data_IF_710039536911
#
_entry.id   IF_710039536911
#
_cell.length_a   1.000
_cell.length_b   1.000
_cell.length_c   1.000
_cell.angle_alpha   90.00
_cell.angle_beta   90.00
_cell.angle_gamma   90.00
#
_symmetry.space_group_name_H-M   'P 1'
#
loop_
_entity.id
_entity.type
_entity.pdbx_description
1 polymer ?
#
# COMPACT_ATOMS: atom_id res chain seq x y z
N UNK A 1 68.90 20.89 31.27
CA UNK A 1 67.44 21.71 31.46
C UNK A 1 67.02 20.46 30.29
N UNK A 2 67.36 20.01 29.69
CA UNK A 2 66.88 19.35 28.59
C UNK A 2 66.30 17.92 29.06
N UNK A 3 66.59 17.25 29.57
CA UNK A 3 65.97 15.88 30.77
C UNK A 3 64.46 16.45 31.11
N UNK A 4 64.54 17.54 31.57
CA UNK A 4 62.91 17.86 32.31
C UNK A 4 62.13 18.72 30.95
N UNK A 5 62.73 19.14 30.19
CA UNK A 5 61.79 19.13 28.78
C UNK A 5 60.97 18.15 28.22
N UNK A 6 62.51 17.04 27.90
CA UNK A 6 61.78 15.96 27.56
C UNK A 6 60.66 15.39 28.54
N UNK A 7 60.52 15.04 29.38
CA UNK A 7 59.66 14.61 30.84
C UNK A 7 58.28 15.60 30.68
N UNK A 8 58.38 17.11 30.77
CA UNK A 8 57.29 17.77 30.33
C UNK A 8 56.76 17.35 29.04
N UNK A 9 57.18 17.19 27.78
CA UNK A 9 56.81 17.05 26.65
C UNK A 9 55.73 15.39 27.10
N UNK A 10 56.49 14.91 27.63
CA UNK A 10 55.66 13.26 27.52
C UNK A 10 54.50 13.55 28.53
N UNK A 11 54.70 14.05 29.36
CA UNK A 11 53.44 14.70 30.40
C UNK A 11 52.21 15.33 29.64
N UNK A 12 52.69 15.96 28.72
CA UNK A 12 51.90 16.63 27.82
C UNK A 12 50.70 15.74 26.64
N UNK A 13 51.77 14.89 26.16
CA UNK A 13 51.44 14.20 25.58
C UNK A 13 50.31 12.99 26.15
N UNK A 14 50.99 12.19 27.37
CA UNK A 14 50.02 11.30 28.21
C UNK A 14 48.68 11.95 28.19
N UNK A 15 48.87 13.51 28.81
CA UNK A 15 47.66 14.14 29.36
C UNK A 15 46.31 14.15 28.02
N UNK A 16 47.01 14.41 26.97
CA UNK A 16 45.97 14.59 25.84
C UNK A 16 46.04 12.88 25.39
N UNK A 17 46.53 12.10 25.61
CA UNK A 17 46.22 10.76 25.41
C UNK A 17 45.01 10.26 26.13
N UNK A 18 45.05 10.41 27.13
CA UNK A 18 43.93 10.42 28.42
C UNK A 18 42.99 10.98 28.30
N UNK A 19 42.63 12.19 28.17
CA UNK A 19 41.84 13.02 27.96
C UNK A 19 41.39 12.09 26.26
N UNK A 20 41.38 11.80 25.05
CA UNK A 20 41.09 11.04 24.09
C UNK A 20 40.81 9.87 24.96
N UNK A 21 41.03 9.00 24.96
CA UNK A 21 40.66 7.66 25.66
C UNK A 21 39.02 7.97 26.62
N UNK A 22 39.06 9.23 27.60
CA UNK A 22 38.23 9.01 28.39
C UNK A 22 37.03 9.66 27.30
N UNK A 23 36.99 10.47 26.04
CA UNK A 23 36.27 10.74 25.28
C UNK A 23 35.08 9.86 24.67
N UNK A 24 36.25 8.64 23.88
CA UNK A 24 35.72 7.28 23.64
C UNK A 24 35.05 6.43 24.16
N UNK A 25 35.76 6.38 26.11
CA UNK A 25 34.84 5.89 26.72
C UNK A 25 33.64 6.36 26.73
N UNK A 26 33.60 7.65 26.94
CA UNK A 26 31.98 8.40 27.10
C UNK A 26 31.23 8.22 25.90
N UNK A 27 31.90 8.02 24.80
CA UNK A 27 31.03 8.03 23.67
C UNK A 27 30.43 6.60 23.37
N UNK A 28 30.87 5.78 23.74
CA UNK A 28 30.97 3.99 23.87
C UNK A 28 29.81 3.54 24.83
N UNK A 29 30.64 4.68 25.99
CA UNK A 29 29.04 3.95 26.87
C UNK A 29 27.27 4.97 26.75
N UNK A 30 27.49 5.99 25.68
CA UNK A 30 25.97 6.21 24.99
C UNK A 30 25.50 5.20 23.91
N UNK A 31 26.76 5.03 23.19
CA UNK A 31 26.04 4.15 22.17
C UNK A 31 25.77 2.39 22.75
N UNK A 32 25.97 1.83 23.74
CA UNK A 32 25.38 1.14 24.52
C UNK A 32 24.05 1.14 25.28
N UNK A 33 24.06 2.63 25.76
CA UNK A 33 22.95 3.07 26.27
C UNK A 33 21.50 2.76 25.28
N UNK A 34 22.02 3.98 24.15
CA UNK A 34 21.03 3.63 22.56
C UNK A 34 20.96 2.36 21.49
N UNK A 35 21.52 1.45 22.10
CA UNK A 35 21.67 0.32 21.17
C UNK A 35 20.48 -0.17 21.96
N UNK A 36 20.76 -0.40 23.42
CA UNK A 36 19.76 -1.17 24.47
C UNK A 36 18.56 -0.49 23.82
N UNK A 37 17.91 0.86 23.80
CA UNK A 37 17.13 1.81 23.88
C UNK A 37 16.30 1.20 22.38
N UNK A 38 16.99 0.94 21.06
CA UNK A 38 16.61 0.33 19.92
C UNK A 38 16.61 -1.20 19.87
N UNK A 39 17.19 -1.75 20.51
CA UNK A 39 16.41 -3.11 21.05
C UNK A 39 15.39 -3.51 21.73
N UNK A 40 14.88 -2.03 22.50
CA UNK A 40 13.42 -2.85 22.96
C UNK A 40 12.43 -2.11 22.37
N UNK A 41 13.20 -0.85 21.39
CA UNK A 41 11.90 -0.66 20.36
C UNK A 41 11.50 -1.96 19.24
N UNK A 42 13.01 -2.48 18.58
CA UNK A 42 12.76 -3.44 17.95
C UNK A 42 11.23 -4.82 18.16
N UNK A 43 11.84 -5.12 19.92
CA UNK A 43 11.11 -6.13 19.75
C UNK A 43 9.57 -5.77 20.34
N UNK A 44 9.71 -4.58 20.86
CA UNK A 44 8.10 -3.99 20.85
C UNK A 44 7.43 -3.69 19.59
N UNK A 45 7.96 -3.46 18.54
CA UNK A 45 7.60 -3.56 17.19
C UNK A 45 7.42 -4.46 16.81
N UNK A 46 7.98 -5.96 16.62
CA UNK A 46 7.64 -7.25 16.56
C UNK A 46 6.49 -7.96 17.26
N UNK A 47 6.33 -7.37 18.47
CA UNK A 47 5.03 -7.97 19.00
C UNK A 47 3.79 -7.25 18.56
N UNK A 48 4.13 -6.04 18.09
CA UNK A 48 2.61 -5.06 17.57
C UNK A 48 2.63 -6.04 15.76
N UNK A 49 3.74 -6.01 15.28
CA UNK A 49 3.46 -6.79 14.30
C UNK A 49 3.20 -7.82 13.93
N UNK A 50 3.29 -9.21 15.37
CA UNK A 50 2.93 -10.44 15.62
C UNK A 50 1.33 -10.39 15.95
N UNK A 51 0.75 -8.89 16.90
CA UNK A 51 -0.60 -8.67 17.13
C UNK A 51 -1.02 -8.59 15.74
N UNK A 52 -0.65 -7.72 15.23
CA UNK A 52 -1.44 -7.46 13.63
C UNK A 52 -1.55 -8.70 12.90
N UNK A 53 -0.44 -9.25 12.79
CA UNK A 53 -0.52 -10.64 12.01
C UNK A 53 -1.59 -11.52 12.90
N UNK A 54 -2.27 -12.08 13.80
CA UNK A 54 -2.95 -12.63 14.82
C UNK A 54 -4.32 -12.08 14.50
N UNK A 55 -4.14 -10.71 14.49
CA UNK A 55 -5.69 -10.40 14.10
C UNK A 55 -5.55 -10.49 12.95
N UNK A 56 -4.72 -10.38 11.89
CA UNK A 56 -5.72 -10.77 10.51
C UNK A 56 -5.99 -11.98 10.15
N UNK A 57 -5.46 -13.07 10.98
CA UNK A 57 -5.66 -14.41 10.64
C UNK A 57 -6.86 -15.04 11.68
N UNK A 58 -7.16 -14.51 13.27
CA UNK A 58 -7.85 -14.86 13.94
C UNK A 58 -9.33 -14.65 13.98
N UNK A 59 -9.34 -13.01 13.76
CA UNK A 59 -10.94 -12.63 13.43
C UNK A 59 -11.49 -13.84 11.88
N UNK A 60 -12.79 -14.26 12.11
CA UNK A 60 -13.70 -15.41 10.96
C UNK A 60 -13.61 -13.54 9.68
N UNK A 61 -12.77 -14.21 8.83
CA UNK A 61 -12.40 -13.49 8.16
C UNK A 61 -13.71 -14.02 7.15
N UNK A 62 -14.82 -12.75 6.65
CA UNK A 62 -16.08 -12.70 5.83
C UNK A 62 -15.61 -13.65 4.92
N UNK A 63 -16.58 -14.75 5.04
CA UNK A 63 -17.00 -15.66 3.16
C UNK A 63 -16.17 -14.94 1.82
N UNK A 64 -15.65 -15.28 1.46
CA UNK A 64 -15.19 -14.42 0.17
C UNK A 64 -16.06 -15.36 -1.03
N UNK A 65 -16.83 -14.31 -1.18
CA UNK A 65 -18.20 -14.58 -2.29
C UNK A 65 -17.30 -14.24 -4.03
N UNK A 66 -18.09 -15.42 -4.99
CA UNK A 66 -17.05 -15.61 -6.21
C UNK A 66 -18.00 -14.71 -6.95
N UNK A 67 -17.99 -14.30 -7.82
CA UNK A 67 -18.39 -12.99 -9.04
C UNK A 67 -18.25 -13.69 -10.28
N UNK A 68 -19.07 -14.14 -11.76
CA UNK A 68 -18.64 -14.04 -13.00
C UNK A 68 -19.09 -12.53 -13.24
N UNK A 69 -18.04 -11.93 -13.85
CA UNK A 69 -17.96 -10.11 -14.56
C UNK A 69 -17.83 -10.31 -15.95
N UNK A 70 -18.76 -10.05 -16.53
CA UNK A 70 -18.68 -9.42 -18.04
C UNK A 70 -17.70 -8.30 -17.84
N UNK A 71 -16.60 -8.40 -19.40
CA UNK A 71 -16.21 -7.54 -19.14
C UNK A 71 -15.39 -6.99 -20.95
N UNK A 72 -16.68 -7.55 -21.59
CA UNK A 72 -16.44 -7.13 -23.05
C UNK A 72 -15.94 -8.74 -23.98
N UNK A 73 -15.40 -9.65 -23.35
CA UNK A 73 -14.87 -10.44 -23.92
C UNK A 73 -15.27 -11.92 -24.09
N UNK A 74 -14.57 -12.63 -24.86
CA UNK A 74 -15.72 -13.45 -25.76
C UNK A 74 -16.08 -14.55 -23.86
N UNK A 75 -15.73 -14.46 -22.78
CA UNK A 75 -16.52 -15.06 -22.26
C UNK A 75 -16.11 -14.43 -20.86
N UNK A 76 -16.97 -14.40 -19.58
CA UNK A 76 -17.07 -13.58 -18.34
C UNK A 76 -15.80 -14.15 -17.07
N UNK A 77 -15.01 -13.04 -16.62
CA UNK A 77 -14.15 -13.45 -15.95
C UNK A 77 -14.70 -13.53 -14.14
N UNK A 78 -14.02 -14.52 -13.58
CA UNK A 78 -14.12 -14.52 -12.60
C UNK A 78 -13.34 -13.84 -11.63
N UNK A 79 -14.06 -12.94 -10.81
CA UNK A 79 -13.44 -11.73 -9.83
C UNK A 79 -13.94 -12.86 -8.09
N UNK A 80 -12.85 -12.42 -7.19
CA UNK A 80 -13.31 -12.84 -6.22
C UNK A 80 -13.63 -11.45 -5.30
N UNK A 81 -14.66 -11.06 -4.51
CA UNK A 81 -15.02 -10.31 -3.62
C UNK A 81 -14.84 -10.93 -2.17
N UNK A 82 -14.05 -9.51 -1.55
CA UNK A 82 -13.51 -10.15 0.13
C UNK A 82 -14.80 -9.32 0.83
N UNK A 83 -15.64 -8.35 0.29
CA UNK A 83 -17.01 -7.65 0.95
C UNK A 83 -18.10 -8.30 0.65
N UNK A 84 -18.87 -8.74 1.33
CA UNK A 84 -19.77 -9.27 1.53
C UNK A 84 -21.03 -8.48 1.56
N UNK A 85 -20.94 -7.50 1.70
CA UNK A 85 -22.09 -5.94 1.13
C UNK A 85 -22.32 -5.47 0.09
N UNK A 86 -20.89 -6.28 -1.26
CA UNK A 86 -20.82 -6.10 -2.37
C UNK A 86 -21.16 -7.02 -3.18
N UNK A 87 -22.90 -7.27 -3.15
CA UNK A 87 -23.39 -8.22 -4.02
C UNK A 87 -23.52 -6.99 -5.31
N UNK A 88 -22.91 -7.41 -6.38
CA UNK A 88 -23.06 -7.06 -7.90
C UNK A 88 -24.37 -7.46 -8.48
N UNK A 89 -25.80 -7.33 -7.98
CA UNK A 89 -27.05 -7.53 -8.52
C UNK A 89 -26.64 -6.40 -9.75
N UNK A 90 -27.03 -7.22 -10.83
CA UNK A 90 -27.25 -6.34 -12.05
C UNK A 90 -26.45 -4.47 -12.43
N UNK A 91 -25.27 -4.60 -11.60
CA UNK A 91 -24.69 -3.49 -11.89
C UNK A 91 -23.55 -3.22 -12.47
N UNK A 92 -23.13 -2.15 -13.29
CA UNK A 92 -21.87 -2.06 -13.76
C UNK A 92 -20.78 -1.63 -12.12
N UNK A 93 -19.14 -1.75 -12.84
CA UNK A 93 -18.75 -1.59 -11.54
C UNK A 93 -16.87 -1.62 -12.57
N UNK A 94 -16.26 -0.82 -11.91
CA UNK A 94 -14.54 -0.64 -12.51
C UNK A 94 -14.18 -1.68 -12.04
N UNK A 95 -12.90 -2.49 -12.89
CA UNK A 95 -12.22 -3.77 -12.22
C UNK A 95 -10.67 -3.30 -12.65
N UNK A 96 -9.88 -3.56 -12.26
CA UNK A 96 -8.70 -4.00 -13.17
C UNK A 96 -8.33 -5.19 -13.35
N UNK A 97 -8.14 -5.20 -14.75
CA UNK A 97 -8.33 -6.69 -15.91
C UNK A 97 -6.81 -7.26 -16.40
N UNK A 98 -5.94 -6.62 -15.92
CA UNK A 98 -4.59 -7.01 -16.33
C UNK A 98 -3.77 -7.47 -15.17
N UNK A 99 -4.60 -7.89 -14.04
CA UNK A 99 -3.72 -8.42 -12.96
C UNK A 99 -3.30 -10.19 -13.18
N UNK A 100 -2.21 -10.50 -12.88
CA UNK A 100 -2.04 -12.15 -12.96
C UNK A 100 -3.18 -12.94 -11.94
N UNK A 101 -3.66 -13.87 -12.77
CA UNK A 101 -4.52 -14.79 -12.66
C UNK A 101 -4.16 -15.18 -10.93
N UNK A 102 -4.73 -14.90 -9.96
CA UNK A 102 -4.67 -15.54 -8.26
C UNK A 102 -5.58 -16.52 -7.37
N UNK A 103 -5.21 -17.77 -7.48
CA UNK A 103 -5.64 -18.38 -5.96
C UNK A 103 -5.63 -17.83 -5.31
N UNK A 104 -6.78 -16.81 -4.82
CA UNK A 104 -7.22 -16.43 -3.45
C UNK A 104 -8.45 -17.22 -2.34
N UNK A 105 -8.15 -18.21 -1.21
CA UNK A 105 -8.81 -18.89 -0.57
C UNK A 105 -9.01 -20.09 -1.41
N UNK A 106 -8.12 -20.53 -2.00
CA UNK A 106 -8.36 -21.79 -3.09
C UNK A 106 -9.05 -21.40 -4.50
N UNK A 107 -9.84 -20.38 -4.58
CA UNK A 107 -10.69 -19.92 -5.77
C UNK A 107 -9.75 -18.96 -6.71
N UNK A 108 -10.33 -19.04 -7.85
CA UNK A 108 -9.16 -18.45 -9.01
C UNK A 108 -9.72 -17.15 -8.82
N UNK A 109 -9.59 -15.85 -9.33
CA UNK A 109 -9.40 -14.52 -9.14
C UNK A 109 -8.72 -14.58 -10.98
N UNK A 110 -9.46 -13.76 -11.78
CA UNK A 110 -8.81 -13.37 -12.79
C UNK A 110 -9.02 -11.44 -13.39
N UNK A 111 -9.72 -11.22 -12.22
CA UNK A 111 -10.05 -9.47 -12.28
C UNK A 111 -10.14 -8.89 -10.47
N UNK A 112 -9.70 -7.56 -10.28
CA UNK A 112 -10.05 -7.04 -9.25
C UNK A 112 -11.26 -5.80 -9.26
N UNK A 113 -11.93 -6.38 -9.00
CA UNK A 113 -13.09 -5.54 -8.76
C UNK A 113 -12.41 -4.00 -7.87
N UNK A 114 -12.63 -2.74 -8.07
CA UNK A 114 -12.38 -2.10 -7.23
C UNK A 114 -13.22 -0.91 -6.61
N UNK A 115 -12.47 -0.78 -4.97
CA UNK A 115 -14.32 -0.47 -4.13
C UNK A 115 -13.63 0.81 -3.53
N UNK A 116 -14.46 1.90 -2.80
CA UNK A 116 -13.56 2.47 -2.42
C UNK A 116 -14.19 2.51 -0.55
N UNK A 117 -12.95 3.48 -0.06
CA UNK A 117 -13.61 2.63 1.53
C UNK A 117 -13.14 3.49 2.25
N UNK A 118 -14.39 4.50 3.25
CA UNK A 118 -13.82 5.19 4.64
C UNK A 118 -13.30 4.34 5.75
N UNK A 119 -13.95 2.81 5.84
CA UNK A 119 -13.53 2.06 6.92
C UNK A 119 -13.56 1.00 6.77
N UNK A 120 -13.25 -0.39 7.07
CA UNK A 120 -13.22 -1.20 7.24
C UNK A 120 -15.14 -1.85 6.80
N UNK A 121 -15.99 -1.38 7.81
CA UNK A 121 -17.19 -1.29 7.57
C UNK A 121 -18.02 -0.51 6.52
N UNK A 122 -17.10 0.23 5.80
CA UNK A 122 -18.03 1.20 4.74
C UNK A 122 -17.19 0.95 3.31
N UNK A 123 -17.91 -0.09 2.69
CA UNK A 123 -17.30 -0.25 1.67
C UNK A 123 -18.12 -0.29 0.52
N UNK A 124 -18.05 0.75 -0.77
CA UNK A 124 -18.50 0.95 -2.09
C UNK A 124 -18.23 0.82 -3.54
N UNK A 125 -18.43 -0.02 -4.55
CA UNK A 125 -18.26 -0.15 -5.73
C UNK A 125 -17.94 1.55 -6.47
N UNK A 126 -16.97 0.99 -7.27
CA UNK A 126 -16.60 2.15 -8.01
C UNK A 126 -17.40 1.86 -9.28
N UNK A 127 -18.84 3.08 -9.72
CA UNK A 127 -19.67 2.80 -10.37
C UNK A 127 -19.15 3.92 -11.96
N UNK A 128 -19.29 3.40 -13.03
CA UNK A 128 -19.24 3.93 -13.91
C UNK A 128 -19.80 5.09 -14.17
N UNK A 129 -19.65 5.96 -15.51
CA UNK A 129 -20.64 7.15 -16.19
C UNK A 129 -21.82 5.70 -16.60
N UNK A 130 -23.09 7.00 -16.64
CA UNK A 130 -24.02 6.49 -17.29
C UNK A 130 -23.49 6.43 -19.49
N UNK A 131 -24.39 5.08 -19.69
CA UNK A 131 -24.41 4.76 -20.96
C UNK A 131 -22.95 3.43 -20.91
N UNK A 132 -22.20 3.73 -19.90
CA UNK A 132 -20.98 2.60 -19.87
C UNK A 132 -21.65 1.05 -20.34
N UNK A 133 -20.69 0.13 -20.46
CA UNK A 133 -20.99 -1.18 -21.30
C UNK A 133 -19.53 -1.78 -20.68
N UNK A 134 -20.22 -3.29 -20.33
CA UNK A 134 -19.12 -4.14 -19.95
C UNK A 134 -17.74 -4.04 -21.58
N UNK A 135 -16.34 -3.71 -20.72
CA UNK A 135 -15.45 -3.48 -22.19
C UNK A 135 -15.19 -1.98 -22.23
N UNK A 136 -15.63 -0.98 -22.41
CA UNK A 136 -15.40 -0.41 -21.70
C UNK A 136 -14.14 0.50 -20.95
N UNK A 137 -12.80 1.14 -21.64
CA UNK A 137 -11.82 1.27 -20.55
C UNK A 137 -11.69 2.38 -20.19
N UNK A 138 -11.37 2.35 -18.66
CA UNK A 138 -11.22 3.74 -18.06
C UNK A 138 -9.74 4.32 -18.25
N UNK A 139 -9.44 5.65 -18.25
CA UNK A 139 -7.90 6.06 -19.12
C UNK A 139 -8.51 7.51 -18.31
N UNK A 140 -6.73 7.63 -18.04
CA UNK A 140 -6.55 8.87 -16.98
C UNK A 140 -6.05 9.68 -18.36
N UNK A 141 -6.19 11.28 -18.40
CA UNK A 141 -5.95 12.18 -19.37
C UNK A 141 -4.64 12.41 -19.42
N UNK A 142 -3.96 12.45 -18.53
CA UNK A 142 -2.30 13.06 -17.70
C UNK A 142 -1.58 11.88 -17.98
N UNK A 143 -2.17 10.38 -17.91
CA UNK A 143 -1.27 9.19 -18.06
C UNK A 143 -1.52 8.60 -19.21
N UNK A 144 -1.05 9.09 -20.99
CA UNK A 144 -1.68 8.35 -22.20
C UNK A 144 -1.29 7.39 -22.21
N UNK A 145 -1.35 6.51 -23.03
CA UNK A 145 -0.40 4.49 -23.18
C UNK A 145 -1.58 3.18 -23.18
N UNK A 146 -1.23 2.54 -23.49
CA UNK A 146 -1.65 1.05 -23.36
C UNK A 146 -1.39 0.23 -22.26
N UNK A 147 -2.37 -0.06 -21.74
CA UNK A 147 -2.45 -1.14 -20.73
C UNK A 147 -1.22 -2.14 -20.67
N UNK A 148 -0.38 -2.84 -19.96
CA UNK A 148 0.24 -3.91 -20.06
C UNK A 148 -0.98 -5.16 -20.27
N UNK A 149 -0.46 -6.26 -21.06
CA UNK A 149 -0.69 -7.38 -21.04
C UNK A 149 -1.21 -8.24 -20.11
N UNK A 150 -0.29 -8.35 -19.27
CA UNK A 150 -0.38 -8.70 -17.66
C UNK A 150 0.21 -8.24 -17.19
N UNK A 151 0.43 -7.53 -15.57
CA UNK A 151 0.67 -6.83 -14.38
C UNK A 151 1.90 -8.17 -13.85
N UNK A 152 3.34 -7.63 -13.89
CA UNK A 152 4.16 -8.23 -13.63
C UNK A 152 3.93 -8.33 -11.84
N UNK A 153 4.32 -9.48 -11.19
CA UNK A 153 3.64 -9.88 -9.73
C UNK A 153 5.22 -9.05 -9.02
N UNK A 154 6.49 -9.68 -9.96
CA UNK A 154 7.69 -9.06 -9.15
C UNK A 154 7.81 -7.45 -8.96
N UNK A 155 6.94 -7.10 -9.72
CA UNK A 155 7.05 -4.93 -10.02
C UNK A 155 6.08 -4.25 -8.70
N UNK A 156 5.20 -5.55 -8.37
CA UNK A 156 4.01 -5.04 -7.33
C UNK A 156 3.69 -3.79 -8.00
N UNK A 157 3.50 -3.22 -9.00
CA UNK A 157 3.02 -2.29 -9.62
C UNK A 157 1.59 -1.59 -8.75
N UNK A 158 0.46 -2.98 -8.44
CA UNK A 158 -0.87 -2.38 -8.04
C UNK A 158 -0.31 -1.58 -6.32
N UNK A 159 0.72 -2.24 -5.84
CA UNK A 159 0.66 -2.06 -4.59
C UNK A 159 1.26 -0.46 -4.08
N UNK A 160 2.59 -0.11 -5.64
CA UNK A 160 3.16 0.90 -5.71
C UNK A 160 1.76 2.33 -6.37
N UNK A 161 1.06 1.53 -6.64
CA UNK A 161 -0.08 2.83 -7.67
C UNK A 161 -1.11 3.00 -6.17
N UNK A 162 -2.01 2.32 -5.26
CA UNK A 162 -2.59 2.01 -4.61
C UNK A 162 -2.69 3.28 -3.90
N UNK A 163 -1.68 3.44 -2.94
CA UNK A 163 -1.30 4.48 -2.59
C UNK A 163 -1.95 6.22 -2.89
N UNK A 164 -2.11 6.29 -4.21
CA UNK A 164 -2.05 7.87 -4.82
C UNK A 164 -3.91 7.36 -5.30
N UNK A 165 -4.36 6.04 -5.01
CA UNK A 165 -5.46 6.04 -6.16
C UNK A 165 -6.83 6.53 -4.81
N UNK A 166 -7.64 7.21 -4.72
CA UNK A 166 -8.46 7.35 -3.99
C UNK A 166 -9.95 8.19 -4.62
N UNK A 167 -10.76 8.76 -3.78
CA UNK A 167 -11.93 9.42 -4.33
C UNK A 167 -11.80 10.44 -3.76
N UNK A 168 -12.11 11.60 -4.47
CA UNK A 168 -12.18 13.50 -4.08
C UNK A 168 -13.11 14.01 -3.31
N UNK A 169 -13.29 14.88 -3.05
CA UNK A 169 -14.51 15.32 -1.93
C UNK A 169 -15.37 15.87 -3.28
N UNK A 170 -15.70 15.00 -4.37
CA UNK A 170 -16.96 15.37 -4.96
C UNK A 170 -17.39 14.02 -5.42
N UNK A 171 -16.80 12.77 -4.92
CA UNK A 171 -17.27 11.69 -5.17
C UNK A 171 -16.31 10.93 -6.15
N UNK A 172 -15.66 12.01 -6.88
CA UNK A 172 -15.02 11.35 -8.36
C UNK A 172 -13.35 10.12 -7.89
N UNK A 173 -13.68 9.26 -8.47
CA UNK A 173 -12.39 8.46 -8.32
C UNK A 173 -10.79 9.35 -9.27
N UNK A 174 -9.71 9.18 -8.45
CA UNK A 174 -8.61 9.70 -9.31
C UNK A 174 -7.41 8.88 -8.81
N UNK A 175 -6.37 9.44 -9.55
CA UNK A 175 -4.79 8.77 -9.57
C UNK A 175 -4.22 10.04 -9.28
N UNK A 176 -3.30 10.54 -8.13
CA UNK A 176 -2.80 11.34 -8.09
C UNK A 176 -3.51 12.72 -8.78
N UNK A 177 -5.23 13.07 -8.59
CA UNK A 177 -5.71 14.22 -9.08
C UNK A 177 -6.28 13.57 -10.64
N UNK A 178 -5.47 13.17 -11.30
CA UNK A 178 -6.40 12.63 -12.55
C UNK A 178 -7.57 11.80 -12.81
N UNK A 179 -8.37 12.00 -12.79
CA UNK A 179 -9.55 11.01 -12.83
C UNK A 179 -10.00 10.18 -13.34
N UNK A 180 -10.81 9.35 -13.03
CA UNK A 180 -11.00 8.34 -13.90
C UNK A 180 -12.21 8.79 -15.24
N UNK A 181 -11.50 8.57 -16.55
CA UNK A 181 -12.69 8.94 -17.19
C UNK A 181 -13.07 7.82 -18.22
N UNK A 182 -14.16 7.63 -18.47
CA UNK A 182 -14.85 6.63 -20.12
C UNK A 182 -15.00 7.54 -20.77
N UNK A 183 -14.33 7.65 -21.70
CA UNK A 183 -14.01 8.58 -22.85
C UNK A 183 -15.58 8.69 -23.85
N UNK A 184 -16.25 10.06 -23.35
CA UNK A 184 -16.95 10.13 -24.28
C UNK A 184 -18.32 10.17 -23.16
N UNK A 185 -18.46 9.57 -22.12
CA UNK A 185 -19.24 8.76 -21.40
C UNK A 185 -18.97 9.72 -19.78
N UNK A 186 -17.91 10.26 -19.44
CA UNK A 186 -17.79 10.75 -18.11
C UNK A 186 -17.54 10.28 -17.53
N UNK A 187 -17.23 10.58 -16.02
CA UNK A 187 -16.28 10.10 -14.75
C UNK A 187 -16.71 9.02 -14.25
N UNK A 188 -15.99 8.30 -13.28
CA UNK A 188 -16.09 6.90 -12.56
C UNK A 188 -16.19 7.98 -11.24
N UNK A 189 -17.39 7.34 -10.35
CA UNK A 189 -17.76 7.74 -8.77
C UNK A 189 -18.15 7.03 -7.82
N UNK A 190 -17.81 7.47 -6.85
CA UNK A 190 -18.41 6.50 -5.58
C UNK A 190 -19.80 7.00 -5.12
N UNK A 191 -20.34 6.48 -5.03
CA UNK A 191 -22.20 6.65 -4.76
C UNK A 191 -22.50 7.25 -3.63
N UNK A 192 -21.84 7.50 -3.11
CA UNK A 192 -22.08 8.46 -1.74
C UNK A 192 -20.52 8.65 -0.69
N UNK A 193 -19.80 7.50 -0.94
CA UNK A 193 -18.17 8.10 -0.04
C UNK A 193 -17.45 8.88 -0.98
N UNK A 194 -17.01 10.03 0.03
CA UNK A 194 -16.02 10.92 -0.11
C UNK A 194 -15.08 10.73 0.56
N UNK A 195 -13.70 11.48 -0.19
CA UNK A 195 -12.24 11.75 0.67
C UNK A 195 -11.93 10.76 1.32
N UNK A 196 -12.05 9.24 0.16
CA UNK A 196 -11.47 7.88 0.76
C UNK A 196 -10.56 7.20 -0.30
N UNK A 197 -9.89 6.42 -0.08
CA UNK A 197 -9.33 5.26 -0.12
C UNK A 197 -10.19 3.90 -1.59
N UNK A 198 -9.33 3.75 -2.71
CA UNK A 198 -9.60 3.23 -3.38
C UNK A 198 -8.82 1.51 -3.49
N UNK A 199 -9.53 0.44 -3.41
CA UNK A 199 -8.53 -0.41 -3.07
C UNK A 199 -8.98 -2.01 -4.04
#
# INVERSE_FOLDING_TARGET
SEKIIEYLKTHVLLAREKSLLQASVRDQKKLLVENAKLKNDIEQLRARLQEKQRRRTGEPRSPSTTTRVDVGESAPRQAVNFSLSLQLPGGLAVLLCNVKTAKIRGVVSQARVLCCSASDNATELLVPPTGSTPGDRVTFLSYPGDPDKELQSKQRVWELLQPDLRVDGRGVANYKGCRFEVKGKGLCRAPSLTNCNIR
#
